data_IF_506895095123
#
_entry.id   IF_506895095123
#
_cell.length_a   1.000
_cell.length_b   1.000
_cell.length_c   1.000
_cell.angle_alpha   90.00
_cell.angle_beta   90.00
_cell.angle_gamma   90.00
#
_symmetry.space_group_name_H-M   'P 1'
#
loop_
_entity.id
_entity.type
_entity.pdbx_description
1 polymer ?
#
# COMPACT_ATOMS: atom_id res chain seq x y z
N UNK A 1 -7.43 0.32 -16.09
CA UNK A 1 -7.69 1.98 -15.97
C UNK A 1 -7.40 2.07 -17.32
N UNK A 2 -5.68 2.18 -17.99
CA UNK A 2 -5.30 2.21 -18.84
C UNK A 2 -5.75 2.01 -20.23
N UNK A 3 -6.16 0.61 -20.22
CA UNK A 3 -7.25 0.10 -21.24
C UNK A 3 -8.15 0.68 -21.98
N UNK A 4 -9.38 0.80 -20.55
CA UNK A 4 -9.78 1.26 -20.62
C UNK A 4 -10.03 3.37 -20.68
N UNK A 5 -9.15 3.31 -21.25
CA UNK A 5 -8.55 5.08 -21.05
C UNK A 5 -8.59 4.68 -22.27
N UNK A 6 -8.54 3.61 -23.24
CA UNK A 6 -7.99 3.76 -25.05
C UNK A 6 -6.68 3.56 -25.21
N UNK A 7 -5.96 3.56 -23.77
CA UNK A 7 -4.45 3.64 -23.47
C UNK A 7 -3.82 1.61 -23.75
N UNK A 8 -2.23 1.94 -24.79
CA UNK A 8 -1.85 0.65 -24.54
C UNK A 8 -1.00 0.73 -23.15
N UNK A 9 -1.02 -0.47 -22.68
CA UNK A 9 -0.56 -0.74 -20.98
C UNK A 9 0.19 -2.57 -21.59
N UNK A 10 1.55 -1.98 -21.11
CA UNK A 10 2.78 -3.04 -21.53
C UNK A 10 3.20 -3.57 -20.12
N UNK A 11 3.47 -4.38 -19.29
CA UNK A 11 4.02 -4.20 -18.50
C UNK A 11 5.19 -5.22 -18.46
N UNK A 12 6.37 -4.93 -18.25
CA UNK A 12 8.12 -5.82 -18.14
C UNK A 12 7.74 -5.54 -16.53
N UNK A 13 7.79 -7.15 -16.20
CA UNK A 13 8.50 -7.59 -14.82
C UNK A 13 9.27 -9.43 -14.35
N UNK A 14 9.46 -9.74 -13.67
CA UNK A 14 9.93 -11.23 -13.66
C UNK A 14 8.86 -12.10 -13.51
N UNK A 15 7.88 -11.67 -13.63
CA UNK A 15 6.50 -12.88 -13.51
C UNK A 15 5.76 -12.91 -12.32
N UNK A 16 4.64 -13.07 -12.09
CA UNK A 16 4.19 -13.88 -10.61
C UNK A 16 2.67 -13.98 -10.99
N UNK A 17 1.61 -14.22 -9.61
CA UNK A 17 -0.06 -13.97 -9.63
C UNK A 17 -0.49 -13.57 -10.79
N UNK A 18 -0.07 -12.23 -10.42
CA UNK A 18 -1.01 -11.14 -11.29
C UNK A 18 -1.10 -10.76 -12.95
N UNK A 19 0.22 -12.23 -13.51
CA UNK A 19 -0.03 -11.79 -14.81
C UNK A 19 -1.30 -11.79 -15.51
N UNK A 20 -2.11 -12.80 -15.27
CA UNK A 20 -3.33 -13.28 -15.78
C UNK A 20 -4.25 -12.18 -15.55
N UNK A 21 -4.39 -11.17 -14.56
CA UNK A 21 -5.61 -10.23 -14.22
C UNK A 21 -4.74 -9.00 -15.15
N UNK A 22 -3.08 -9.11 -15.32
CA UNK A 22 -3.05 -7.86 -16.51
C UNK A 22 -3.35 -8.33 -18.04
N UNK A 23 -3.37 -9.81 -17.98
CA UNK A 23 -3.73 -9.90 -19.51
C UNK A 23 -5.45 -10.09 -19.55
N UNK A 24 -5.77 -10.62 -19.08
CA UNK A 24 -7.52 -10.65 -18.27
C UNK A 24 -8.00 -8.91 -18.40
N UNK A 25 -7.00 -7.88 -18.05
CA UNK A 25 -7.82 -6.56 -18.37
C UNK A 25 -7.17 -5.76 -19.53
N UNK A 26 -6.77 -6.80 -20.25
CA UNK A 26 -6.30 -6.04 -21.64
C UNK A 26 -4.69 -5.69 -21.92
N UNK A 27 -4.02 -5.90 -20.83
CA UNK A 27 -2.24 -5.35 -21.03
C UNK A 27 -1.75 -6.58 -21.40
N UNK A 28 -0.66 -6.26 -21.81
CA UNK A 28 0.32 -7.08 -22.23
C UNK A 28 1.04 -7.20 -21.59
N UNK A 29 1.78 -8.80 -21.09
CA UNK A 29 3.10 -8.56 -20.05
C UNK A 29 4.23 -9.56 -20.66
N UNK A 30 5.14 -8.70 -20.03
CA UNK A 30 6.44 -9.54 -20.90
C UNK A 30 7.74 -9.79 -19.74
N UNK A 31 7.61 -11.26 -19.56
CA UNK A 31 8.66 -11.60 -18.65
C UNK A 31 10.36 -11.36 -18.57
N UNK A 32 10.85 -10.64 -17.83
CA UNK A 32 11.96 -10.21 -17.85
C UNK A 32 13.03 -10.02 -16.45
N UNK A 33 14.05 -10.40 -16.34
CA UNK A 33 14.80 -10.65 -15.37
C UNK A 33 14.86 -9.40 -14.41
N UNK A 34 14.09 -8.26 -14.08
CA UNK A 34 14.17 -7.57 -13.51
C UNK A 34 14.25 -7.10 -11.81
N UNK A 35 13.98 -7.85 -11.67
CA UNK A 35 14.50 -8.27 -10.31
C UNK A 35 16.21 -8.38 -10.02
N UNK A 36 16.93 -8.29 -10.66
CA UNK A 36 18.54 -8.52 -10.45
C UNK A 36 19.08 -7.09 -10.12
N UNK A 37 20.25 -7.36 -9.14
CA UNK A 37 21.03 -6.39 -8.61
C UNK A 37 22.24 -5.87 -9.44
N UNK A 38 22.84 -7.34 -10.13
CA UNK A 38 24.06 -7.26 -11.03
C UNK A 38 24.12 -6.55 -11.78
N UNK A 39 25.17 -5.68 -12.09
CA UNK A 39 25.07 -4.71 -13.17
C UNK A 39 25.31 -5.04 -14.32
N UNK A 40 26.19 -6.24 -14.41
CA UNK A 40 25.86 -7.25 -16.15
C UNK A 40 24.55 -7.83 -16.50
N UNK A 41 23.59 -8.11 -15.16
CA UNK A 41 22.07 -8.19 -15.48
C UNK A 41 21.07 -7.02 -15.96
N UNK A 42 21.73 -5.45 -15.11
CA UNK A 42 21.21 -4.28 -15.24
C UNK A 42 21.44 -3.97 -16.91
N UNK A 43 22.77 -4.14 -17.34
CA UNK A 43 23.27 -3.82 -18.54
C UNK A 43 22.40 -4.57 -19.44
N UNK A 44 22.18 -5.97 -18.99
CA UNK A 44 21.50 -6.99 -20.37
C UNK A 44 19.47 -6.02 -20.19
N UNK A 45 19.29 -5.73 -19.16
CA UNK A 45 18.18 -5.37 -19.38
C UNK A 45 17.76 -4.08 -19.87
N UNK A 46 18.35 -3.38 -19.63
CA UNK A 46 18.75 -2.26 -20.37
C UNK A 46 18.65 -2.35 -22.22
N UNK A 47 19.57 -3.69 -22.57
CA UNK A 47 19.05 -3.87 -23.65
C UNK A 47 18.03 -4.44 -24.47
N UNK A 48 17.16 -5.34 -23.46
CA UNK A 48 15.95 -5.97 -23.82
C UNK A 48 14.55 -4.97 -23.62
N UNK A 49 15.06 -3.94 -22.32
CA UNK A 49 13.64 -3.15 -22.32
C UNK A 49 13.96 -1.92 -23.88
N UNK A 50 14.86 -1.51 -24.05
CA UNK A 50 15.17 -0.68 -25.55
C UNK A 50 14.47 -1.22 -26.22
N UNK A 51 14.79 -2.51 -26.49
CA UNK A 51 14.11 -3.30 -27.46
C UNK A 51 13.07 -3.09 -27.53
N UNK A 52 12.50 -3.53 -26.55
CA UNK A 52 10.75 -3.81 -26.28
C UNK A 52 10.18 -2.22 -26.07
N UNK A 53 10.35 -1.23 -25.78
CA UNK A 53 10.26 0.03 -26.12
C UNK A 53 10.10 0.48 -27.46
N UNK A 54 10.88 0.12 -28.15
CA UNK A 54 10.85 0.33 -29.79
C UNK A 54 10.30 -0.47 -30.40
N UNK A 55 10.05 -2.01 -30.29
CA UNK A 55 9.48 -2.93 -30.80
C UNK A 55 7.89 -2.63 -30.63
N UNK A 56 7.53 -2.39 -29.33
CA UNK A 56 6.19 -1.64 -28.71
C UNK A 56 5.43 -0.47 -29.20
N UNK A 57 6.36 0.48 -29.45
CA UNK A 57 6.42 2.15 -29.93
C UNK A 57 5.71 2.61 -28.34
N UNK A 58 6.57 2.17 -26.99
CA UNK A 58 6.29 3.04 -25.77
C UNK A 58 6.94 4.04 -26.15
N UNK A 59 5.63 4.92 -25.53
CA UNK A 59 5.60 6.37 -25.41
C UNK A 59 6.19 7.06 -24.05
N UNK A 60 5.84 6.32 -22.89
CA UNK A 60 6.29 6.68 -21.63
C UNK A 60 6.87 5.62 -20.99
N UNK A 61 7.96 5.45 -20.23
CA UNK A 61 8.24 4.40 -19.21
C UNK A 61 8.41 4.77 -18.00
N UNK A 62 7.13 3.75 -16.92
CA UNK A 62 6.70 3.95 -15.47
C UNK A 62 7.68 3.22 -14.93
N UNK A 63 8.26 3.26 -13.77
CA UNK A 63 9.10 2.17 -12.84
C UNK A 63 8.19 2.35 -11.65
N UNK A 64 8.16 1.41 -11.30
CA UNK A 64 7.04 1.51 -10.19
C UNK A 64 8.00 0.64 -8.76
N UNK A 65 9.37 0.47 -9.46
CA UNK A 65 10.32 -0.52 -7.97
C UNK A 65 11.63 -0.19 -8.39
N UNK A 66 12.35 0.10 -7.59
CA UNK A 66 13.99 0.40 -7.10
C UNK A 66 14.65 -0.14 -8.14
N UNK A 67 14.84 -1.89 -8.24
CA UNK A 67 15.54 -3.14 -9.17
C UNK A 67 14.91 -2.71 -10.54
N UNK A 68 13.92 -2.91 -11.03
CA UNK A 68 13.95 -2.29 -12.69
C UNK A 68 13.99 -0.60 -12.45
N UNK A 69 14.13 -0.26 -11.63
CA UNK A 69 14.03 1.64 -12.31
C UNK A 69 15.74 2.09 -13.11
N UNK A 70 16.56 1.65 -12.95
CA UNK A 70 18.01 1.60 -13.24
C UNK A 70 18.02 1.19 -14.65
N UNK A 71 17.63 -0.27 -14.80
CA UNK A 71 17.09 -0.61 -16.11
C UNK A 71 16.28 0.51 -17.04
N UNK A 72 15.39 0.21 -16.60
CA UNK A 72 14.36 1.22 -17.06
C UNK A 72 14.45 2.81 -17.37
N UNK A 73 15.29 3.37 -16.32
CA UNK A 73 16.04 4.83 -16.77
C UNK A 73 16.88 4.47 -18.12
N UNK A 74 17.88 3.82 -18.22
CA UNK A 74 18.71 3.92 -19.22
C UNK A 74 18.34 3.66 -20.36
N UNK A 75 17.24 2.50 -20.16
CA UNK A 75 16.45 1.95 -21.64
C UNK A 75 15.70 3.16 -21.67
N UNK A 76 14.86 4.09 -21.40
CA UNK A 76 14.10 5.24 -21.75
C UNK A 76 15.19 6.30 -22.01
N UNK A 77 16.23 6.68 -21.74
CA UNK A 77 17.10 7.63 -22.23
C UNK A 77 17.72 7.04 -23.47
N UNK A 78 17.98 6.07 -23.44
CA UNK A 78 18.40 5.52 -24.73
C UNK A 78 17.54 5.59 -26.08
N UNK A 79 16.43 5.48 -25.76
CA UNK A 79 15.19 4.87 -26.92
C UNK A 79 14.54 6.82 -26.77
N UNK A 80 14.84 7.90 -26.33
CA UNK A 80 14.36 9.45 -26.23
C UNK A 80 13.21 9.25 -25.38
N UNK A 81 12.95 8.05 -24.57
CA UNK A 81 11.32 8.37 -24.27
C UNK A 81 11.44 9.00 -22.88
N UNK A 82 10.06 9.80 -22.48
CA UNK A 82 10.08 10.35 -20.85
C UNK A 82 10.11 9.07 -20.39
N UNK A 83 10.72 8.98 -18.65
CA UNK A 83 10.65 7.86 -17.54
C UNK A 83 10.27 9.00 -16.69
N UNK A 84 9.31 7.81 -15.78
CA UNK A 84 8.43 8.65 -14.51
C UNK A 84 8.63 7.27 -13.73
N UNK A 85 8.11 7.87 -12.06
CA UNK A 85 8.27 6.91 -11.14
C UNK A 85 7.02 6.84 -10.29
N UNK A 86 6.72 5.91 -9.56
CA UNK A 86 6.28 5.61 -7.97
C UNK A 86 6.95 5.75 -6.45
N UNK A 87 6.97 6.39 -5.98
CA UNK A 87 7.70 6.09 -4.54
C UNK A 87 6.68 5.12 -3.71
N UNK A 88 6.46 3.73 -3.56
CA UNK A 88 5.94 3.45 -2.68
C UNK A 88 5.65 2.91 -1.33
N UNK A 89 6.55 3.79 -0.61
CA UNK A 89 7.28 3.70 0.65
C UNK A 89 8.52 4.65 0.57
N UNK A 90 8.68 5.08 1.62
CA UNK A 90 9.76 5.73 2.32
C UNK A 90 11.16 4.91 2.15
N UNK A 91 12.15 5.25 1.56
CA UNK A 91 12.80 4.38 0.85
C UNK A 91 14.36 4.90 2.24
N UNK A 92 14.10 4.45 3.05
CA UNK A 92 15.12 4.42 4.54
C UNK A 92 16.76 3.85 3.65
N UNK A 93 17.40 4.31 3.83
CA UNK A 93 18.99 4.29 3.62
C UNK A 93 20.14 4.59 4.52
N UNK A 94 20.60 4.22 5.76
CA UNK A 94 21.40 4.06 6.70
C UNK A 94 22.79 3.83 5.38
N UNK A 95 23.58 4.91 4.87
CA UNK A 95 24.86 4.91 4.20
C UNK A 95 24.22 5.21 2.41
N UNK A 96 25.57 5.77 2.74
CA UNK A 96 26.23 6.74 1.24
C UNK A 96 25.06 5.55 -0.32
N UNK A 97 26.07 4.78 -0.44
CA UNK A 97 26.01 3.75 -1.29
C UNK A 97 24.20 3.66 -1.72
N UNK A 98 23.76 3.38 -0.42
CA UNK A 98 22.09 2.82 -0.67
C UNK A 98 21.09 4.35 -0.79
N UNK A 99 21.76 5.37 -0.23
CA UNK A 99 20.91 6.20 -1.00
C UNK A 99 21.29 6.88 -2.17
N UNK A 100 22.22 6.70 -3.19
CA UNK A 100 22.57 6.56 -4.05
C UNK A 100 21.78 5.32 -5.05
N UNK A 101 21.67 4.44 -4.71
CA UNK A 101 20.67 3.08 -5.51
C UNK A 101 19.45 3.56 -5.27
N UNK A 102 18.90 3.98 -4.13
CA UNK A 102 17.45 4.56 -4.45
C UNK A 102 17.28 5.79 -5.06
N UNK A 103 17.74 6.80 -5.34
CA UNK A 103 17.85 7.96 -5.94
C UNK A 103 17.59 8.07 -7.14
N UNK A 104 17.36 6.91 -8.33
CA UNK A 104 17.12 6.47 -9.09
C UNK A 104 15.26 6.67 -9.12
N UNK A 105 14.83 6.71 -7.76
CA UNK A 105 13.40 7.20 -7.74
C UNK A 105 13.13 8.09 -8.49
N UNK A 106 13.94 9.24 -7.65
CA UNK A 106 13.97 10.96 -8.12
C UNK A 106 14.48 11.07 -9.65
N UNK A 107 14.67 10.64 -10.03
CA UNK A 107 14.67 11.01 -11.69
C UNK A 107 14.07 10.88 -12.42
N UNK A 108 12.65 10.24 -12.22
CA UNK A 108 11.54 10.67 -13.03
C UNK A 108 11.36 12.17 -13.60
N UNK A 109 11.04 12.08 -15.13
CA UNK A 109 10.17 13.45 -15.17
C UNK A 109 9.02 14.16 -14.65
N UNK A 110 8.61 13.04 -14.36
CA UNK A 110 7.67 13.12 -12.61
C UNK A 110 7.47 11.94 -11.65
N UNK A 111 7.35 12.50 -10.67
CA UNK A 111 7.65 11.51 -9.65
C UNK A 111 6.10 11.27 -8.83
N UNK A 112 5.67 10.52 -8.73
CA UNK A 112 4.46 9.99 -7.95
C UNK A 112 4.72 9.62 -6.79
N UNK A 113 4.46 10.63 -5.63
CA UNK A 113 4.08 9.70 -4.15
C UNK A 113 2.79 9.36 -3.61
N UNK A 114 2.94 8.22 -2.85
CA UNK A 114 1.66 7.71 -2.38
C UNK A 114 0.55 8.00 -1.51
N UNK A 115 1.65 9.26 -0.74
CA UNK A 115 0.92 9.73 0.47
C UNK A 115 1.74 10.82 0.31
N UNK A 116 1.34 12.08 1.27
CA UNK A 116 2.39 13.57 1.66
C UNK A 116 3.30 12.87 2.23
N UNK A 117 3.42 11.82 3.23
CA UNK A 117 4.48 11.54 4.33
C UNK A 117 5.81 11.05 3.24
N UNK A 118 5.12 10.33 2.01
CA UNK A 118 6.24 9.51 1.34
C UNK A 118 6.67 10.83 0.40
N UNK A 119 5.62 11.79 -0.10
CA UNK A 119 6.26 13.02 -0.79
C UNK A 119 7.06 14.01 -0.27
N UNK A 120 6.94 13.98 1.35
CA UNK A 120 7.95 14.78 1.93
C UNK A 120 9.63 13.97 2.09
N UNK A 121 8.87 12.54 2.44
CA UNK A 121 10.23 11.58 2.57
C UNK A 121 11.07 12.09 1.49
N UNK A 122 10.79 12.06 -0.15
CA UNK A 122 10.95 12.00 -1.26
C UNK A 122 11.94 13.14 -1.71
N UNK A 123 11.43 14.76 -1.29
CA UNK A 123 12.36 15.66 -1.24
C UNK A 123 13.29 15.75 -0.16
N UNK A 124 13.00 15.88 0.63
CA UNK A 124 14.07 15.74 2.17
C UNK A 124 14.79 14.73 1.56
N UNK A 125 14.79 13.70 1.52
CA UNK A 125 16.17 12.68 1.30
C UNK A 125 16.59 12.12 -0.03
N UNK A 126 15.88 13.03 -1.29
CA UNK A 126 16.31 12.80 -2.57
C UNK A 126 16.45 14.19 -3.45
N UNK A 127 16.20 15.27 -2.76
CA UNK A 127 15.94 16.44 -3.91
C UNK A 127 14.85 16.55 -4.90
N UNK A 128 13.53 15.67 -4.88
CA UNK A 128 12.44 15.76 -5.83
C UNK A 128 11.58 17.35 -5.34
N UNK A 129 11.75 17.75 -6.75
CA UNK A 129 11.68 19.07 -6.65
C UNK A 129 10.05 19.52 -6.77
N UNK A 130 9.67 19.87 -6.38
CA UNK A 130 8.13 20.42 -6.14
C UNK A 130 7.07 20.70 -7.25
N UNK A 131 7.79 21.21 -8.58
CA UNK A 131 7.06 20.96 -9.93
C UNK A 131 6.47 19.98 -10.58
N UNK A 132 8.11 18.87 -9.63
CA UNK A 132 8.05 17.24 -10.26
C UNK A 132 7.00 16.13 -9.61
N UNK A 133 6.67 16.83 -8.21
CA UNK A 133 6.28 15.69 -7.47
C UNK A 133 4.60 16.05 -7.39
N UNK A 134 4.47 14.73 -8.07
CA UNK A 134 2.39 14.56 -7.49
C UNK A 134 2.48 13.88 -6.70
N UNK A 135 1.60 14.25 -6.16
CA UNK A 135 0.75 13.29 -4.59
C UNK A 135 -0.58 12.76 -4.79
N UNK A 136 -0.37 11.79 -5.21
CA UNK A 136 -1.60 11.04 -5.45
C UNK A 136 -1.93 9.50 -4.20
N UNK A 137 -2.52 9.44 -3.27
CA UNK A 137 -2.99 8.84 -2.48
C UNK A 137 -3.26 7.28 -3.07
N UNK A 138 -3.08 6.24 -2.93
CA UNK A 138 -3.33 4.80 -2.99
C UNK A 138 -5.09 4.57 -3.05
N UNK A 139 -5.95 3.90 -4.20
CA UNK A 139 -7.51 4.11 -3.36
C UNK A 139 -7.52 2.48 -3.15
N UNK A 140 -8.17 2.49 -2.37
CA UNK A 140 -8.69 1.36 -1.97
C UNK A 140 -10.21 0.90 -2.73
N UNK A 141 -10.36 -0.44 -3.69
CA UNK A 141 -11.03 -0.81 -4.09
C UNK A 141 -12.51 -0.70 -3.72
N UNK A 142 -13.21 -0.03 -3.62
CA UNK A 142 -14.70 0.22 -3.50
C UNK A 142 -15.96 -1.45 -3.62
N UNK A 143 -15.41 -1.51 -4.69
CA UNK A 143 -16.15 -2.97 -5.41
C UNK A 143 -16.10 -3.94 -4.69
N UNK A 144 -14.72 -4.11 -4.95
CA UNK A 144 -13.95 -5.47 -3.48
C UNK A 144 -14.71 -5.34 -2.11
N UNK A 145 -14.54 -4.43 -1.42
CA UNK A 145 -14.40 -3.43 -0.15
C UNK A 145 -15.51 -2.65 -0.43
N UNK A 146 -16.82 -3.75 -0.07
CA UNK A 146 -18.00 -3.29 0.30
C UNK A 146 -18.65 -4.37 0.72
N UNK A 147 -19.15 -3.95 1.80
CA UNK A 147 -20.16 -4.53 3.13
C UNK A 147 -21.36 -4.85 2.67
N UNK A 148 -21.97 -4.05 1.64
CA UNK A 148 -23.03 -4.82 0.99
C UNK A 148 -22.95 -6.07 0.52
N UNK A 149 -21.98 -5.99 -0.30
CA UNK A 149 -21.47 -7.03 -1.44
C UNK A 149 -21.30 -8.68 -0.64
N UNK A 150 -21.29 -8.78 0.49
CA UNK A 150 -20.40 -9.52 1.20
C UNK A 150 -21.68 -10.67 2.14
N UNK A 151 -21.95 -12.24 1.28
CA UNK A 151 -22.89 -12.56 1.32
C UNK A 151 -22.17 -13.58 2.88
N UNK A 152 -23.66 -13.26 3.46
CA UNK A 152 -23.52 -13.90 5.22
C UNK A 152 -22.82 -15.35 4.94
N UNK A 153 -22.93 -16.25 4.34
CA UNK A 153 -22.35 -17.95 3.62
C UNK A 153 -20.77 -17.58 3.76
N UNK A 154 -20.36 -16.69 3.08
CA UNK A 154 -18.69 -16.52 3.29
C UNK A 154 -18.01 -15.99 4.86
N UNK A 155 -19.39 -15.29 5.41
CA UNK A 155 -18.59 -15.03 7.06
C UNK A 155 -18.95 -16.39 7.67
N UNK A 156 -19.50 -17.14 7.33
CA UNK A 156 -20.12 -18.67 8.10
C UNK A 156 -18.71 -19.16 7.71
N UNK A 157 -18.73 -19.61 6.32
CA UNK A 157 -17.72 -20.47 5.87
C UNK A 157 -16.26 -19.87 6.64
N UNK A 158 -16.08 -18.60 6.45
CA UNK A 158 -14.56 -18.32 7.10
C UNK A 158 -14.41 -17.95 8.55
N UNK A 159 -15.63 -17.85 9.14
CA UNK A 159 -15.36 -17.95 10.78
C UNK A 159 -15.61 -19.95 11.40
N UNK A 160 -15.66 -20.51 10.39
CA UNK A 160 -15.59 -21.92 10.69
C UNK A 160 -14.35 -22.17 10.26
N UNK A 161 -13.55 -22.23 9.38
CA UNK A 161 -12.42 -21.79 8.98
C UNK A 161 -11.42 -21.49 9.70
N UNK A 162 -11.86 -20.33 10.41
CA UNK A 162 -10.82 -19.85 11.41
C UNK A 162 -11.11 -20.31 13.01
N UNK A 163 -12.00 -21.22 13.03
CA UNK A 163 -12.45 -21.58 14.37
C UNK A 163 -12.88 -20.44 15.16
N UNK A 164 -13.45 -19.35 15.02
CA UNK A 164 -13.78 -18.20 15.78
C UNK A 164 -14.80 -18.90 16.33
N UNK A 165 -14.72 -18.39 17.92
CA UNK A 165 -15.49 -18.61 18.88
C UNK A 165 -17.21 -17.86 18.83
N UNK A 166 -18.16 -18.27 18.65
CA UNK A 166 -19.59 -17.54 18.79
C UNK A 166 -19.96 -16.20 19.93
N UNK A 167 -20.22 -15.22 19.98
CA UNK A 167 -20.49 -14.69 21.10
C UNK A 167 -18.97 -13.44 21.58
N UNK A 168 -17.78 -13.91 20.89
CA UNK A 168 -16.48 -12.97 21.23
C UNK A 168 -16.69 -12.54 20.19
N UNK A 169 -16.60 -10.98 20.38
CA UNK A 169 -16.12 -9.89 19.81
C UNK A 169 -14.69 -9.96 18.99
N UNK A 170 -14.27 -9.74 18.01
CA UNK A 170 -12.91 -9.87 16.71
C UNK A 170 -12.34 -9.04 16.93
N UNK A 171 -11.22 -8.71 17.24
CA UNK A 171 -9.65 -7.84 17.30
C UNK A 171 -9.40 -8.30 16.41
N UNK A 172 -8.99 -7.66 14.60
CA UNK A 172 -8.09 -8.77 13.70
C UNK A 172 -6.93 -7.09 13.62
N UNK A 173 -5.71 -7.92 13.11
CA UNK A 173 -4.45 -7.33 13.16
C UNK A 173 -4.22 -8.21 11.51
N UNK A 174 -4.56 -7.21 10.39
CA UNK A 174 -4.24 -7.75 8.85
C UNK A 174 -3.26 -7.26 8.72
N UNK A 175 -2.27 -8.30 8.03
CA UNK A 175 -0.94 -8.13 7.56
C UNK A 175 0.15 -8.95 7.47
N UNK A 176 1.24 -8.39 7.03
CA UNK A 176 2.48 -9.79 6.80
C UNK A 176 2.58 -10.07 8.32
N UNK A 177 2.89 -11.42 9.26
CA UNK A 177 3.45 -11.59 9.84
C UNK A 177 5.01 -11.09 10.44
N UNK A 178 5.42 -10.04 10.81
CA UNK A 178 6.74 -9.38 11.03
C UNK A 178 6.79 -8.67 12.51
N UNK A 179 7.77 -8.15 13.05
CA UNK A 179 7.99 -7.51 14.25
C UNK A 179 7.47 -6.01 14.26
N UNK A 180 7.78 -5.20 12.93
CA UNK A 180 7.49 -3.84 12.93
C UNK A 180 5.96 -3.61 12.52
N UNK A 181 5.01 -5.09 12.48
CA UNK A 181 3.62 -5.05 12.06
C UNK A 181 2.81 -4.70 13.60
N UNK A 182 3.72 -4.60 14.70
CA UNK A 182 3.00 -4.22 16.16
C UNK A 182 2.15 -5.66 16.81
N UNK A 183 2.15 -6.57 16.29
CA UNK A 183 1.52 -8.17 16.78
C UNK A 183 1.85 -8.53 18.19
N UNK A 184 2.91 -8.32 18.50
CA UNK A 184 3.63 -8.11 20.18
C UNK A 184 3.01 -6.98 20.71
N UNK A 185 3.18 -6.15 20.19
CA UNK A 185 2.31 -4.94 21.26
C UNK A 185 0.93 -4.87 20.75
N UNK A 186 -0.01 -5.52 20.17
CA UNK A 186 -0.63 -5.81 20.22
C UNK A 186 -1.15 -6.95 21.18
N UNK A 187 -0.51 -7.69 21.34
CA UNK A 187 -0.98 -8.85 22.35
C UNK A 187 -1.15 -8.24 23.88
N UNK A 188 0.05 -7.24 23.82
CA UNK A 188 0.90 -7.01 25.20
C UNK A 188 -0.67 -6.04 25.69
N UNK A 189 -0.95 -5.23 24.89
CA UNK A 189 -2.16 -3.79 25.11
C UNK A 189 -3.59 -4.98 25.59
N UNK A 190 -3.45 -6.35 24.45
CA UNK A 190 -5.31 -6.99 24.94
C UNK A 190 -5.08 -7.47 26.29
N UNK A 191 -3.85 -8.12 26.96
CA UNK A 191 -3.18 -8.39 28.45
C UNK A 191 -3.96 -7.10 29.26
N UNK A 192 -3.89 -5.88 28.92
CA UNK A 192 -4.24 -5.13 29.81
C UNK A 192 -6.00 -5.04 29.68
N UNK A 193 -6.15 -5.24 29.16
CA UNK A 193 -8.01 -5.16 28.94
C UNK A 193 -8.97 -5.87 30.66
N UNK A 194 -9.49 -5.20 31.04
CA UNK A 194 -10.19 -5.96 32.51
C UNK A 194 -10.76 -7.00 31.94
N UNK A 195 -11.22 -7.29 31.10
CA UNK A 195 -11.62 -8.55 30.56
C UNK A 195 -11.49 -9.55 29.35
N UNK A 196 -11.47 -10.93 29.45
CA UNK A 196 -10.47 -11.56 28.46
C UNK A 196 -12.05 -11.93 27.30
N UNK A 197 -13.05 -11.58 27.15
CA UNK A 197 -14.43 -11.76 26.62
C UNK A 197 -13.90 -11.22 25.30
N UNK A 198 -12.94 -11.63 24.28
CA UNK A 198 -12.60 -11.62 23.07
C UNK A 198 -11.03 -12.71 22.38
N UNK A 199 -11.64 -12.15 21.26
CA UNK A 199 -10.27 -13.13 20.47
C UNK A 199 -9.92 -12.33 19.43
N UNK A 200 -8.19 -12.57 19.38
CA UNK A 200 -7.61 -11.97 18.17
C UNK A 200 -7.09 -12.57 17.39
N UNK A 201 -7.10 -12.41 15.89
CA UNK A 201 -7.30 -12.40 14.75
C UNK A 201 -5.86 -12.10 13.88
N UNK A 202 -5.05 -12.53 13.27
CA UNK A 202 -3.82 -12.10 12.57
C UNK A 202 -4.25 -12.96 11.35
N UNK A 203 -4.35 -12.28 10.53
CA UNK A 203 -4.50 -12.55 8.97
C UNK A 203 -3.50 -11.96 8.66
N UNK A 204 -2.32 -13.07 7.93
CA UNK A 204 -1.36 -13.03 6.60
C UNK A 204 -0.41 -13.90 6.90
N UNK A 205 0.79 -14.21 5.71
CA UNK A 205 1.22 -15.31 5.83
C UNK A 205 2.23 -15.09 7.11
N UNK A 206 2.47 -16.52 7.63
CA UNK A 206 3.65 -16.39 9.01
C UNK A 206 4.44 -17.34 8.88
N UNK A 207 4.53 -18.07 7.42
CA UNK A 207 5.20 -18.82 7.36
C UNK A 207 6.30 -18.62 6.82
N UNK A 208 6.93 -17.15 6.14
CA UNK A 208 7.55 -16.38 5.98
C UNK A 208 9.00 -16.02 6.87
N UNK A 209 8.45 -16.16 7.89
CA UNK A 209 9.11 -15.89 9.57
C UNK A 209 9.55 -16.71 10.78
N UNK A 210 9.41 -18.11 10.41
CA UNK A 210 9.01 -18.83 10.87
C UNK A 210 9.90 -18.27 12.93
N UNK A 211 10.95 -18.20 12.52
CA UNK A 211 11.17 -17.52 14.18
C UNK A 211 10.57 -16.21 14.30
N UNK A 212 9.54 -15.47 13.80
CA UNK A 212 9.19 -14.65 14.55
C UNK A 212 7.62 -15.32 15.18
N UNK A 213 7.31 -16.23 14.10
CA UNK A 213 6.05 -16.95 14.69
C UNK A 213 6.36 -17.41 15.90
N UNK A 214 7.30 -18.63 15.99
CA UNK A 214 7.47 -18.88 17.58
C UNK A 214 7.66 -18.07 18.35
N UNK A 215 8.31 -16.81 17.97
CA UNK A 215 7.99 -16.04 19.24
C UNK A 215 6.70 -15.66 19.71
N UNK A 216 5.78 -15.37 18.67
CA UNK A 216 4.65 -15.09 19.17
C UNK A 216 3.88 -15.84 19.57
N UNK A 217 3.72 -17.24 19.10
CA UNK A 217 3.00 -18.64 19.83
C UNK A 217 3.86 -18.47 21.28
N UNK A 218 4.92 -17.89 21.33
CA UNK A 218 5.48 -18.35 22.93
C UNK A 218 4.75 -16.79 24.24
N UNK A 219 4.49 -15.50 23.30
CA UNK A 219 4.49 -14.87 23.68
C UNK A 219 3.17 -14.71 24.19
N UNK A 220 1.92 -15.23 23.63
CA UNK A 220 0.85 -15.55 23.65
C UNK A 220 0.59 -16.73 24.78
N UNK A 221 1.13 -17.56 24.88
CA UNK A 221 1.56 -18.36 26.10
C UNK A 221 2.02 -17.67 27.36
N UNK A 222 2.96 -16.86 27.40
CA UNK A 222 3.38 -15.90 28.42
C UNK A 222 2.63 -15.04 29.09
N UNK A 223 1.67 -14.49 27.95
CA UNK A 223 0.46 -13.86 28.35
C UNK A 223 -0.92 -14.11 28.92
N UNK A 224 -0.95 -15.17 28.96
CA UNK A 224 -2.16 -16.32 28.86
C UNK A 224 -3.01 -16.08 28.21
N UNK A 225 -3.20 -15.74 27.13
CA UNK A 225 -3.50 -15.42 25.91
C UNK A 225 -4.06 -17.09 25.06
N UNK A 226 -3.67 -18.03 25.30
CA UNK A 226 -4.21 -19.20 25.08
C UNK A 226 -5.74 -19.71 24.57
N UNK A 227 -5.53 -19.87 23.37
CA UNK A 227 -7.24 -20.21 23.06
C UNK A 227 -7.87 -18.86 22.70
N UNK A 228 -7.36 -17.68 22.95
CA UNK A 228 -7.86 -16.20 22.46
C UNK A 228 -7.15 -15.44 21.39
N UNK A 229 -6.05 -16.45 20.51
CA UNK A 229 -5.27 -15.95 19.48
C UNK A 229 -5.54 -16.85 18.61
N UNK A 230 -5.74 -16.62 17.52
CA UNK A 230 -5.53 -17.21 15.77
C UNK A 230 -4.63 -16.50 14.74
N UNK A 231 -3.59 -17.93 14.43
CA UNK A 231 -2.62 -17.22 13.32
C UNK A 231 -3.28 -18.31 12.33
N UNK A 232 -4.41 -17.12 11.27
CA UNK A 232 -4.63 -17.55 10.41
C UNK A 232 -3.86 -17.84 8.84
N UNK A 233 -3.03 -17.37 8.71
CA UNK A 233 -2.08 -17.37 7.33
C UNK A 233 -2.67 -16.21 6.16
N UNK A 234 -2.70 -16.16 5.09
CA UNK A 234 -3.24 -15.61 4.09
C UNK A 234 -4.51 -15.75 3.83
N UNK A 235 -5.36 -14.63 3.72
CA UNK A 235 -6.52 -14.56 3.42
C UNK A 235 -7.16 -14.00 2.03
N UNK A 236 -7.59 -14.63 1.11
CA UNK A 236 -7.86 -14.33 0.06
C UNK A 236 -9.29 -13.26 -0.09
N UNK A 237 -10.08 -13.44 0.90
CA UNK A 237 -11.58 -12.89 1.16
C UNK A 237 -11.33 -11.96 2.09
N UNK A 238 -10.96 -10.96 1.83
CA UNK A 238 -10.08 -9.58 3.21
C UNK A 238 -11.69 -9.09 2.78
N UNK A 239 -12.55 -8.89 1.94
CA UNK A 239 -13.64 -8.47 2.48
C UNK A 239 -14.66 -9.01 3.66
N UNK A 240 -15.17 -10.43 3.66
CA UNK A 240 -15.40 -11.19 3.90
C UNK A 240 -14.42 -11.15 5.33
N UNK A 241 -13.36 -11.34 5.75
CA UNK A 241 -12.53 -10.91 6.84
C UNK A 241 -12.82 -9.81 7.52
N UNK A 242 -12.92 -8.56 6.64
CA UNK A 242 -12.78 -7.75 7.60
C UNK A 242 -14.55 -7.24 8.46
N UNK A 243 -15.45 -7.99 7.88
CA UNK A 243 -16.71 -8.37 8.06
C UNK A 243 -17.01 -9.13 9.35
N UNK A 244 -16.13 -9.66 9.66
CA UNK A 244 -16.17 -10.31 10.95
C UNK A 244 -15.31 -9.64 12.05
N UNK A 245 -14.43 -8.96 11.94
CA UNK A 245 -13.78 -8.15 12.96
C UNK A 245 -14.80 -7.04 13.40
N UNK A 246 -14.59 -6.76 15.05
CA UNK A 246 -15.57 -5.74 15.74
C UNK A 246 -14.65 -4.84 15.58
N UNK A 247 -13.33 -4.76 15.84
CA UNK A 247 -11.98 -3.90 15.36
C UNK A 247 -10.84 -4.43 14.54
N UNK A 248 -10.73 -3.36 13.81
CA UNK A 248 -9.68 -3.35 13.23
C UNK A 248 -7.92 -2.61 13.70
N UNK A 249 -7.18 -3.29 14.05
CA UNK A 249 -5.81 -3.07 14.45
C UNK A 249 -5.00 -3.04 13.46
N UNK A 250 -3.98 -1.96 13.38
CA UNK A 250 -2.49 -1.29 12.62
C UNK A 250 -2.04 -0.74 13.30
N UNK A 251 -0.72 -1.53 14.38
CA UNK A 251 -0.49 -1.45 15.12
C UNK A 251 1.22 -1.39 14.54
N UNK A 252 1.66 -0.89 13.48
CA UNK A 252 3.03 -0.73 12.85
C UNK A 252 3.68 0.11 14.32
N UNK A 253 4.88 -0.52 14.54
CA UNK A 253 6.01 0.66 15.07
C UNK A 253 6.90 0.80 14.03
N UNK A 254 6.77 0.98 13.12
CA UNK A 254 7.35 1.72 12.00
C UNK A 254 6.84 2.20 11.13
N UNK A 255 6.72 3.35 10.48
CA UNK A 255 6.03 4.36 9.56
C UNK A 255 5.74 3.31 8.64
N UNK A 256 4.37 3.45 7.94
CA UNK A 256 3.82 2.75 6.52
C UNK A 256 4.04 4.25 5.51
N UNK A 257 3.93 3.26 4.41
CA UNK A 257 4.02 4.58 3.63
C UNK A 257 2.66 5.16 3.08
N UNK A 258 1.69 4.21 3.19
CA UNK A 258 0.41 4.90 3.23
C UNK A 258 -0.90 4.03 4.02
N UNK A 259 -0.45 2.71 4.64
CA UNK A 259 -1.25 1.81 5.63
C UNK A 259 -2.74 1.15 4.73
N UNK A 260 -2.57 0.62 4.11
CA UNK A 260 -3.45 0.19 3.21
C UNK A 260 -4.85 -0.49 3.94
N UNK A 261 -4.45 -1.26 5.10
CA UNK A 261 -4.95 -1.67 5.93
C UNK A 261 -6.21 -0.88 6.40
N UNK A 262 -5.71 0.63 6.94
CA UNK A 262 -6.64 1.25 7.35
C UNK A 262 -7.84 2.24 6.73
N UNK A 263 -7.57 2.03 4.87
CA UNK A 263 -8.40 2.16 4.51
C UNK A 263 -9.48 0.95 3.81
N UNK A 264 -8.62 -0.03 3.79
CA UNK A 264 -9.81 -1.01 3.67
C UNK A 264 -10.79 -1.21 4.73
N UNK A 265 -9.87 -0.95 5.52
CA UNK A 265 -11.27 -1.65 6.98
C UNK A 265 -12.22 -0.65 7.56
N UNK A 266 -11.80 1.01 7.14
CA UNK A 266 -12.90 1.95 6.98
C UNK A 266 -13.51 1.78 5.35
N UNK A 267 -13.25 1.62 4.63
CA UNK A 267 -14.02 1.18 3.72
C UNK A 267 -15.14 -0.12 4.05
N UNK A 268 -15.04 -0.72 4.56
CA UNK A 268 -15.59 -1.92 4.78
C UNK A 268 -16.41 -1.51 6.77
N UNK A 269 -16.76 -0.09 7.01
CA UNK A 269 -17.26 0.21 8.14
C UNK A 269 -16.69 -0.37 9.09
N UNK A 270 -15.54 -0.78 9.14
CA UNK A 270 -15.43 -1.47 10.66
C UNK A 270 -14.22 -0.26 11.42
N UNK A 271 -14.76 -0.18 13.02
CA UNK A 271 -14.01 0.32 13.66
C UNK A 271 -12.28 0.07 13.61
N UNK A 272 -11.37 1.42 13.37
CA UNK A 272 -10.22 1.43 13.26
C UNK A 272 -8.80 1.48 14.37
N UNK A 273 -7.92 1.04 15.10
CA UNK A 273 -7.34 1.46 15.74
C UNK A 273 -5.88 1.68 15.10
N UNK A 274 -5.36 2.68 14.69
CA UNK A 274 -3.82 3.09 13.61
C UNK A 274 -3.08 3.48 14.34
N UNK A 275 -1.60 3.31 14.37
CA UNK A 275 -0.60 4.09 15.27
C UNK A 275 -0.17 5.20 14.17
N UNK A 276 -0.41 6.23 15.52
CA UNK A 276 -0.10 8.33 14.72
C UNK A 276 1.36 7.64 14.26
N UNK A 277 1.64 7.81 12.90
CA UNK A 277 2.68 8.18 12.04
C UNK A 277 2.20 7.37 10.94
N UNK A 278 3.29 8.11 9.88
CA UNK A 278 3.16 7.60 8.59
C UNK A 278 2.15 7.91 7.34
N UNK A 279 1.48 7.35 6.86
CA UNK A 279 0.27 7.32 5.98
C UNK A 279 -1.15 7.33 6.67
N UNK A 280 -1.17 6.71 7.78
CA UNK A 280 -2.09 6.42 8.64
C UNK A 280 -2.79 8.15 9.26
N UNK A 281 -2.01 8.95 9.41
CA UNK A 281 -2.10 10.36 9.58
C UNK A 281 -3.21 10.91 8.79
N UNK A 282 -2.86 10.34 7.37
CA UNK A 282 -3.25 11.06 6.02
C UNK A 282 -5.04 10.03 5.92
N UNK A 283 -5.01 9.44 6.21
CA UNK A 283 -6.07 7.94 6.20
C UNK A 283 -7.15 7.59 7.26
N UNK A 284 -7.05 8.61 8.23
CA UNK A 284 -7.79 8.24 9.68
C UNK A 284 -8.12 9.37 10.29
N UNK A 285 -9.33 9.57 10.48
CA UNK A 285 -9.84 11.12 11.27
C UNK A 285 -10.17 10.39 12.71
N UNK A 286 -8.99 11.09 13.60
CA UNK A 286 -9.32 10.72 15.18
C UNK A 286 -10.91 10.93 15.79
N UNK A 287 -11.13 10.19 16.49
CA UNK A 287 -12.64 10.25 16.84
C UNK A 287 -13.79 10.58 16.44
N UNK A 288 -13.39 10.59 14.80
CA UNK A 288 -14.59 10.42 13.39
C UNK A 288 -14.50 9.14 12.56
N UNK A 289 -13.86 8.50 11.95
CA UNK A 289 -13.46 7.71 11.65
C UNK A 289 -12.42 6.28 12.45
N UNK A 290 -11.89 6.44 13.44
CA UNK A 290 -11.41 5.62 14.28
C UNK A 290 -10.44 6.46 14.86
N UNK A 291 -9.10 5.58 15.53
CA UNK A 291 -8.27 6.08 16.42
C UNK A 291 -6.98 5.93 15.90
N UNK A 292 -6.23 7.25 16.45
CA UNK A 292 -4.48 7.38 16.43
C UNK A 292 -3.93 7.26 17.71
N UNK A 293 -2.66 6.33 18.00
CA UNK A 293 -2.23 6.27 19.14
C UNK A 293 -0.87 6.11 18.71
N UNK A 294 -0.33 6.63 19.63
CA UNK A 294 1.23 6.77 20.18
C UNK A 294 1.98 5.04 19.19
N UNK A 295 2.80 5.08 18.49
CA UNK A 295 4.06 4.05 18.16
C UNK A 295 4.09 2.87 19.18
N UNK A 296 4.29 1.90 19.58
CA UNK A 296 4.50 1.50 20.76
C UNK A 296 3.92 1.51 21.90
N UNK A 297 3.35 2.53 22.31
CA UNK A 297 2.20 2.35 23.52
C UNK A 297 0.79 1.63 23.80
N UNK A 298 1.30 0.62 24.41
CA UNK A 298 0.40 -0.85 24.73
C UNK A 298 -0.69 0.08 25.51
N UNK A 299 -0.43 0.98 26.32
CA UNK A 299 -1.67 1.36 27.14
C UNK A 299 -2.48 1.95 26.21
N UNK A 300 -2.09 3.13 25.52
CA UNK A 300 -3.23 3.72 24.64
C UNK A 300 -3.60 2.76 23.65
N UNK A 301 -2.91 2.02 22.94
CA UNK A 301 -3.27 1.03 22.60
C UNK A 301 -4.53 0.27 23.03
N UNK A 302 -3.80 0.09 24.06
CA UNK A 302 -5.48 -0.82 25.05
C UNK A 302 -6.76 -0.15 25.12
N UNK A 303 -6.43 0.97 25.39
CA UNK A 303 -7.39 2.15 25.78
C UNK A 303 -8.36 2.04 24.72
N UNK A 304 -8.01 2.53 23.53
CA UNK A 304 -8.74 2.50 22.08
C UNK A 304 -9.21 1.41 21.74
N UNK A 305 -8.65 0.20 21.77
CA UNK A 305 -9.30 -1.23 21.65
C UNK A 305 -10.42 -1.43 22.06
N UNK A 306 -10.59 -0.90 23.32
CA UNK A 306 -11.44 -0.93 24.79
C UNK A 306 -12.20 0.08 23.99
N UNK A 307 -12.52 1.26 24.07
CA UNK A 307 -13.32 2.18 23.45
C UNK A 307 -13.97 2.04 22.06
N UNK A 308 -13.11 1.13 21.29
CA UNK A 308 -13.71 0.55 19.73
C UNK A 308 -14.86 -1.01 20.01
N UNK A 309 -13.97 -1.92 21.25
CA UNK A 309 -15.21 -2.88 21.87
C UNK A 309 -16.36 -1.82 22.64
N UNK A 310 -16.20 -1.08 23.22
CA UNK A 310 -17.50 -0.58 23.87
C UNK A 310 -18.51 0.06 23.04
N UNK A 311 -18.04 0.43 21.59
CA UNK A 311 -18.82 1.03 21.11
C UNK A 311 -20.98 0.79 21.03
N UNK A 312 -21.66 1.48 21.03
CA UNK A 312 -22.91 0.78 21.14
C UNK A 312 -23.08 0.69 19.38
N UNK A 313 -23.81 -0.22 19.02
CA UNK A 313 -24.53 -0.10 17.68
C UNK A 313 -24.80 0.72 16.95
N UNK A 314 -25.31 1.77 17.26
CA UNK A 314 -25.68 3.20 16.90
C UNK A 314 -24.54 3.97 16.75
N UNK A 315 -23.80 4.05 17.66
CA UNK A 315 -22.24 4.88 17.19
C UNK A 315 -21.43 3.95 16.38
N UNK A 316 -21.53 2.65 16.27
CA UNK A 316 -20.78 1.70 15.11
C UNK A 316 -20.94 2.16 14.18
N UNK A 317 -22.45 2.46 13.80
CA UNK A 317 -22.92 2.91 12.57
C UNK A 317 -22.75 4.04 12.10
N UNK A 318 -22.51 5.18 13.08
CA UNK A 318 -22.36 6.12 12.65
C UNK A 318 -20.41 6.28 12.27
N UNK A 319 -20.01 5.88 12.86
CA UNK A 319 -18.50 5.64 12.61
C UNK A 319 -18.39 5.40 11.16
N UNK A 320 -19.12 4.03 10.92
CA UNK A 320 -18.53 3.18 9.90
C UNK A 320 -19.30 4.16 8.58
N UNK A 321 -20.11 5.19 8.97
CA UNK A 321 -20.84 5.65 7.70
C UNK A 321 -20.00 6.82 7.85
N UNK A 322 -19.64 7.35 8.41
CA UNK A 322 -18.50 8.58 8.24
C UNK A 322 -17.17 7.91 7.38
N UNK A 323 -16.83 6.66 7.98
CA UNK A 323 -15.20 6.28 7.76
C UNK A 323 -15.63 5.96 5.88
N UNK A 324 -16.51 4.96 5.66
CA UNK A 324 -16.87 4.92 4.33
C UNK A 324 -17.31 6.01 3.36
N UNK A 325 -17.91 7.11 3.59
CA UNK A 325 -17.73 8.26 3.16
C UNK A 325 -16.70 8.92 2.76
N UNK A 326 -15.68 9.10 4.10
CA UNK A 326 -14.49 9.60 3.10
C UNK A 326 -13.53 8.78 2.50
N UNK A 327 -13.38 7.69 2.57
CA UNK A 327 -12.97 6.67 1.76
C UNK A 327 -13.66 6.89 0.19
N UNK A 328 -14.78 6.96 0.03
CA UNK A 328 -15.47 7.10 -1.30
C UNK A 328 -15.15 8.69 -1.61
N UNK A 329 -15.11 9.63 -1.02
CA UNK A 329 -14.80 10.89 -1.36
C UNK A 329 -13.34 10.91 -1.65
N UNK A 330 -12.43 10.24 -0.93
CA UNK A 330 -10.71 10.58 -1.19
C UNK A 330 -9.57 9.32 -1.48
N UNK A 331 -10.31 8.22 -1.41
CA UNK A 331 -9.61 7.46 -1.80
C UNK A 331 -9.97 5.61 -2.18
N UNK A 332 -11.24 6.25 -3.42
CA UNK A 332 -11.67 5.50 -4.62
C UNK A 332 -10.28 5.06 -5.10
N UNK A 333 -10.22 4.04 -5.82
CA UNK A 333 -9.24 3.47 -7.37
C UNK A 333 -9.53 4.07 -8.08
N UNK A 334 -10.79 4.28 -8.48
CA UNK A 334 -11.13 5.45 -9.48
C UNK A 334 -10.49 6.36 -9.70
N UNK A 335 -10.07 7.76 -8.10
CA UNK A 335 -9.72 9.03 -8.48
C UNK A 335 -8.31 8.20 -8.12
N UNK A 336 -7.46 7.54 -7.81
CA UNK A 336 -6.22 7.10 -7.60
C UNK A 336 -5.61 6.64 -9.69
N UNK A 337 -6.78 6.33 -10.17
CA UNK A 337 -6.50 6.21 -11.86
C UNK A 337 -6.54 6.83 -12.46
N UNK A 338 -7.69 8.08 -12.20
CA UNK A 338 -7.70 9.04 -12.63
C UNK A 338 -6.44 10.36 -12.71
N UNK A 339 -6.12 10.52 -11.28
CA UNK A 339 -5.08 11.48 -11.50
C UNK A 339 -3.55 11.03 -11.85
N UNK A 340 -3.81 9.51 -11.99
CA UNK A 340 -2.34 8.91 -12.52
C UNK A 340 -2.50 9.07 -14.03
N UNK A 341 -3.63 9.08 -14.82
CA UNK A 341 -3.93 9.28 -16.33
C UNK A 341 -3.70 10.53 -16.41
N UNK A 342 -4.01 11.92 -15.60
CA UNK A 342 -3.58 12.81 -15.85
C UNK A 342 -1.96 13.22 -16.00
N UNK A 343 -1.84 12.48 -15.06
CA UNK A 343 -0.03 12.77 -15.11
C UNK A 343 0.55 12.21 -16.45
N UNK A 344 0.38 10.92 -16.79
CA UNK A 344 0.80 10.52 -18.12
C UNK A 344 0.18 11.76 -19.08
N UNK A 345 -1.04 12.26 -19.10
CA UNK A 345 -1.66 13.45 -20.20
C UNK A 345 -0.25 14.30 -20.22
N UNK A 346 -0.31 14.82 -19.02
CA UNK A 346 0.40 16.06 -18.83
C UNK A 346 2.19 15.86 -19.05
N UNK A 347 2.34 14.63 -19.05
CA UNK A 347 4.34 14.31 -19.71
C UNK A 347 3.98 14.04 -21.18
N UNK A 348 3.09 13.53 -21.84
CA UNK A 348 2.73 13.13 -23.71
C UNK A 348 2.25 14.15 -24.01
N UNK A 349 1.20 15.11 -23.58
CA UNK A 349 0.56 15.89 -24.21
C UNK A 349 0.72 17.33 -23.51
N UNK A 350 1.92 17.88 -22.98
CA UNK A 350 2.34 19.52 -21.90
C UNK A 350 1.70 20.31 -22.96
N UNK A 351 0.63 21.52 -21.92
CA UNK A 351 0.20 22.58 -22.50
C UNK A 351 1.41 23.83 -22.84
N UNK A 352 1.42 24.04 -23.99
CA UNK A 352 2.52 24.87 -25.07
C UNK A 352 3.07 26.03 -23.85
N UNK A 353 1.84 26.58 -22.60
CA UNK A 353 2.18 27.21 -21.98
C UNK A 353 3.54 26.86 -20.70
N UNK A 354 3.40 25.54 -20.74
CA UNK A 354 4.17 24.93 -19.92
C UNK A 354 5.55 24.97 -20.25
N UNK A 355 5.71 24.69 -21.34
CA UNK A 355 7.08 24.94 -22.11
C UNK A 355 7.98 25.69 -21.25
N UNK A 356 9.25 24.97 -20.51
CA UNK A 356 9.98 26.42 -19.78
C UNK A 356 10.83 27.09 -21.50
N UNK A 357 10.79 28.51 -21.17
CA UNK A 357 10.89 29.34 -22.41
C UNK A 357 12.94 28.83 -23.05
N UNK A 358 13.65 28.25 -22.31
CA UNK A 358 14.48 27.98 -22.67
C UNK A 358 14.68 26.92 -23.93
N UNK A 359 13.73 26.33 -23.99
CA UNK A 359 13.71 25.42 -25.25
C UNK A 359 13.73 25.82 -26.77
N UNK A 360 13.25 27.12 -26.91
CA UNK A 360 13.49 27.81 -28.15
C UNK A 360 14.91 28.38 -28.97
N UNK A 361 15.77 28.17 -27.53
CA UNK A 361 17.18 28.23 -27.87
C UNK A 361 18.07 27.76 -28.69
N UNK A 362 18.08 26.53 -28.96
CA UNK A 362 18.96 25.41 -29.39
C UNK A 362 18.69 25.17 -31.04
N UNK A 363 17.67 25.81 -31.56
CA UNK A 363 17.12 25.62 -33.16
C UNK A 363 18.09 26.18 -34.11
N UNK A 364 18.57 27.31 -33.75
CA UNK A 364 19.10 28.75 -34.40
C UNK A 364 20.71 28.34 -34.63
N UNK A 365 21.49 26.96 -34.38
CA UNK A 365 22.86 27.63 -34.17
C UNK A 365 23.44 26.19 -34.82
N UNK A 366 22.68 25.78 -36.20
CA UNK A 366 22.97 24.68 -37.32
C UNK A 366 22.82 25.49 -38.34
N UNK A 367 23.11 26.77 -38.44
CA UNK A 367 22.82 26.90 -40.11
C UNK A 367 23.78 27.28 -40.98
#
# INVERSE_FOLDING_TARGET
>A
ALVKAGWRAVVASAGGGMVHEIERAGGKHVTLPLKTKNPFGIRRNIRHLAALIERENIDLVHARSRAPAWSAYFAAKRTGRPFMTTFHNVYGGKGRLKRWYNSIMARGVRVIAISEFVGRAATKTYGVEQDRLRVIPRGVDLTRFDPEAVHPSRLVQLAKEWQLKDGLPVVMLPGRVTRWKGHIELLQAMQRLPHRDFQVVFVGDHEQKPAFRDELVRTVKQLGLQGHVQLVGDCRDMGAAFMLADVVVSASTEPEGFGRIAVEAQAMGRPLVATDHGGSRETVLPGVTGWLVPPGDRGALAKAVGEALALTPEARAEMAARARALMIRHFDTKLMCQATLAVYTEILFPDPADEPADAATFQGALG
#
